data_IF_341341858774
#
_entry.id   IF_341341858774
#
_cell.length_a   1.000
_cell.length_b   1.000
_cell.length_c   1.000
_cell.angle_alpha   90.00
_cell.angle_beta   90.00
_cell.angle_gamma   90.00
#
_symmetry.space_group_name_H-M   'P 1'
#
loop_
_entity.id
_entity.type
_entity.pdbx_description
1 polymer ?
#
# COMPACT_ATOMS: atom_id res chain seq x y z
N UNK A 1 41.10 -49.38 47.12
CA UNK A 1 39.80 -48.42 47.82
C UNK A 1 39.19 -47.95 46.46
N UNK A 2 38.28 -48.63 46.05
CA UNK A 2 37.75 -47.78 44.79
C UNK A 2 36.64 -47.36 45.08
N UNK A 3 35.76 -46.18 45.00
CA UNK A 3 34.58 -45.99 45.40
C UNK A 3 33.34 -46.32 44.53
N UNK A 4 32.24 -46.94 45.09
CA UNK A 4 31.17 -47.64 44.10
C UNK A 4 30.22 -47.04 43.75
N UNK A 5 30.03 -46.76 42.13
CA UNK A 5 28.93 -45.66 41.83
C UNK A 5 27.69 -46.01 42.47
N UNK A 6 27.13 -44.81 42.64
CA UNK A 6 25.85 -44.49 43.28
C UNK A 6 24.63 -45.25 42.21
N UNK A 7 23.69 -45.79 42.44
CA UNK A 7 22.41 -46.44 41.24
C UNK A 7 21.18 -45.33 41.28
N UNK A 8 21.07 -45.23 40.70
CA UNK A 8 19.81 -44.04 40.63
C UNK A 8 19.75 -42.77 39.22
N UNK A 9 20.52 -42.39 38.24
CA UNK A 9 19.59 -41.63 37.37
C UNK A 9 18.75 -41.87 36.80
N UNK A 10 17.55 -41.30 37.09
CA UNK A 10 16.39 -41.84 36.40
C UNK A 10 16.49 -40.84 35.10
N UNK A 11 16.66 -41.73 34.08
CA UNK A 11 16.68 -41.80 32.22
C UNK A 11 15.35 -40.46 32.47
N UNK A 12 15.70 -38.94 31.63
CA UNK A 12 14.56 -38.34 30.83
C UNK A 12 13.58 -39.57 29.93
N UNK A 13 11.96 -39.59 30.80
CA UNK A 13 11.17 -40.09 29.76
C UNK A 13 10.84 -38.96 28.58
N UNK A 14 11.33 -39.55 27.78
CA UNK A 14 11.14 -39.27 26.24
C UNK A 14 9.40 -39.00 25.68
N UNK A 15 9.16 -37.49 26.65
CA UNK A 15 7.84 -36.98 26.28
C UNK A 15 7.84 -37.19 24.82
N UNK A 16 6.89 -38.56 24.09
CA UNK A 16 6.33 -38.75 22.85
C UNK A 16 5.42 -37.28 22.35
N UNK A 17 5.99 -36.17 21.84
CA UNK A 17 5.26 -35.04 21.18
C UNK A 17 4.37 -35.74 20.83
N UNK A 18 2.81 -35.60 21.14
CA UNK A 18 1.61 -35.90 19.93
C UNK A 18 1.90 -35.53 18.88
N UNK A 19 2.25 -36.32 17.92
CA UNK A 19 1.60 -36.04 16.68
C UNK A 19 0.78 -35.65 16.26
N UNK A 20 0.71 -34.35 16.00
CA UNK A 20 -0.91 -33.88 15.80
C UNK A 20 -1.20 -33.48 14.32
N UNK A 21 -0.76 -34.51 13.06
CA UNK A 21 -1.02 -34.48 12.35
C UNK A 21 -2.10 -35.51 12.23
N UNK A 22 -2.60 -36.42 12.94
CA UNK A 22 -4.28 -36.69 13.09
C UNK A 22 -5.24 -35.55 12.48
N UNK A 23 -4.89 -35.44 11.31
CA UNK A 23 -6.50 -34.90 10.00
C UNK A 23 -7.09 -35.65 10.43
N UNK A 24 -8.20 -34.98 11.35
CA UNK A 24 -9.35 -36.09 11.00
C UNK A 24 -10.24 -35.86 9.57
N UNK A 25 -10.13 -36.50 9.35
CA UNK A 25 -10.64 -36.66 7.92
C UNK A 25 -12.43 -37.37 8.47
N UNK A 26 -12.69 -36.33 9.51
CA UNK A 26 -14.48 -36.26 9.75
C UNK A 26 -15.41 -36.57 8.42
N UNK A 27 -16.00 -36.76 7.62
CA UNK A 27 -16.51 -36.68 6.24
C UNK A 27 -17.97 -35.74 7.25
N UNK A 28 -17.93 -34.62 6.57
CA UNK A 28 -18.64 -33.57 7.28
C UNK A 28 -17.85 -32.28 8.08
N UNK A 29 -16.56 -32.51 8.53
CA UNK A 29 -16.29 -31.16 9.04
C UNK A 29 -16.04 -30.30 8.00
N UNK A 30 -16.83 -28.98 8.44
CA UNK A 30 -16.54 -27.91 7.30
C UNK A 30 -15.22 -27.35 7.52
N UNK A 31 -15.65 -27.44 5.92
CA UNK A 31 -14.23 -26.67 6.24
C UNK A 31 -13.45 -25.29 6.74
N UNK A 32 -12.10 -25.43 6.59
CA UNK A 32 -11.82 -24.18 7.75
C UNK A 32 -12.03 -22.89 6.82
N UNK A 33 -12.89 -22.08 7.91
CA UNK A 33 -13.12 -20.46 7.29
C UNK A 33 -11.80 -20.17 6.11
N UNK A 34 -11.74 -19.35 5.30
CA UNK A 34 -10.81 -18.68 4.27
C UNK A 34 -10.74 -17.68 5.28
N UNK A 35 -9.33 -17.30 5.88
CA UNK A 35 -8.82 -16.03 6.55
C UNK A 35 -9.89 -14.93 5.72
N UNK A 36 -10.46 -13.73 7.23
CA UNK A 36 -10.97 -12.69 6.60
C UNK A 36 -9.86 -11.99 5.69
N UNK A 37 -10.56 -11.81 4.43
CA UNK A 37 -9.58 -10.46 3.38
C UNK A 37 -9.41 -9.00 4.68
N UNK A 38 -8.30 -8.51 4.22
CA UNK A 38 -8.41 -7.03 4.85
C UNK A 38 -8.06 -6.02 4.51
N UNK A 39 -8.10 -6.39 2.95
CA UNK A 39 -7.77 -5.09 2.51
C UNK A 39 -6.30 -4.65 2.54
N UNK A 40 -5.25 -5.45 2.63
CA UNK A 40 -3.94 -5.27 2.83
C UNK A 40 -3.07 -5.08 1.47
N UNK A 41 -3.80 -5.53 0.45
CA UNK A 41 -3.15 -5.79 -1.35
C UNK A 41 -3.34 -4.43 -1.50
N UNK A 42 -4.37 -3.77 -1.27
CA UNK A 42 -4.03 -2.28 -1.87
C UNK A 42 -3.40 -1.24 -1.31
N UNK A 43 -3.33 -1.69 -0.42
CA UNK A 43 -2.65 -0.27 0.48
C UNK A 43 -0.70 -0.81 -0.06
N UNK A 44 -0.78 -2.29 0.01
CA UNK A 44 0.71 -2.46 -0.19
C UNK A 44 1.31 -2.46 -1.85
N UNK A 45 0.11 -2.07 -2.71
CA UNK A 45 0.83 -1.59 -4.24
C UNK A 45 1.41 0.01 -4.23
N UNK A 46 0.95 0.20 -2.83
CA UNK A 46 1.52 1.85 -2.46
C UNK A 46 2.57 2.04 -2.72
N UNK A 47 3.65 0.62 -2.68
CA UNK A 47 5.26 0.85 -2.74
C UNK A 47 5.48 0.79 -4.19
N UNK A 48 4.11 0.69 -5.30
CA UNK A 48 4.71 0.63 -6.43
C UNK A 48 5.63 2.20 -6.84
N UNK A 49 4.89 3.14 -6.16
CA UNK A 49 5.53 4.51 -6.15
C UNK A 49 6.93 4.55 -6.19
N UNK A 50 7.47 3.65 -5.70
CA UNK A 50 8.99 3.62 -5.52
C UNK A 50 10.18 3.53 -6.84
N UNK A 51 9.17 2.77 -7.88
CA UNK A 51 10.09 2.32 -8.95
C UNK A 51 10.45 3.58 -9.57
N UNK A 52 12.27 3.22 -10.06
CA UNK A 52 13.18 4.25 -10.34
C UNK A 52 12.45 5.29 -11.20
N UNK A 53 11.23 4.93 -11.80
CA UNK A 53 10.62 6.42 -12.85
C UNK A 53 9.74 7.10 -11.81
N UNK A 54 10.08 8.20 -11.31
CA UNK A 54 9.23 8.82 -10.32
C UNK A 54 7.73 8.80 -10.83
N UNK A 55 7.60 9.32 -12.07
CA UNK A 55 6.40 9.85 -12.22
C UNK A 55 5.60 8.59 -12.95
N UNK A 56 6.19 7.55 -13.42
CA UNK A 56 5.91 6.35 -14.22
C UNK A 56 5.21 5.53 -12.34
N UNK A 57 5.83 5.33 -11.84
CA UNK A 57 5.99 4.83 -10.39
C UNK A 57 4.85 5.26 -9.86
N UNK A 58 4.32 6.66 -9.65
CA UNK A 58 3.02 7.14 -9.25
C UNK A 58 1.88 6.83 -9.88
N UNK A 59 2.11 7.00 -11.26
CA UNK A 59 0.94 6.63 -12.53
C UNK A 59 0.50 4.91 -11.71
N UNK A 60 1.79 4.45 -12.08
CA UNK A 60 1.30 2.56 -11.32
C UNK A 60 0.40 2.20 -10.12
N UNK A 61 1.40 2.93 -9.10
CA UNK A 61 0.80 2.69 -8.32
C UNK A 61 -0.42 3.45 -7.90
N UNK A 62 -0.73 4.32 -8.72
CA UNK A 62 -2.28 5.08 -8.02
C UNK A 62 -3.29 4.24 -9.22
N UNK A 63 -2.91 3.94 -9.99
CA UNK A 63 -3.75 3.00 -11.18
C UNK A 63 -4.19 1.34 -10.27
N UNK A 64 -3.13 0.76 -9.70
CA UNK A 64 -3.15 -0.32 -9.21
C UNK A 64 -3.65 -0.23 -8.14
N UNK A 65 -3.48 0.64 -7.26
CA UNK A 65 -4.82 1.31 -5.99
C UNK A 65 -6.20 1.10 -6.33
N UNK A 66 -6.12 1.82 -7.33
CA UNK A 66 -7.77 1.95 -7.73
C UNK A 66 -8.16 1.04 -8.20
N UNK A 67 -7.46 0.13 -9.13
CA UNK A 67 -8.13 -1.30 -9.64
C UNK A 67 -8.63 -2.09 -8.58
N UNK A 68 -7.67 -2.48 -7.52
CA UNK A 68 -7.68 -2.96 -6.60
C UNK A 68 -8.13 -2.97 -5.58
N UNK A 69 -8.28 -1.50 -5.09
CA UNK A 69 -9.03 -1.36 -4.52
C UNK A 69 -10.73 -1.38 -4.33
N UNK A 70 -10.92 -0.82 -5.50
CA UNK A 70 -12.62 -1.25 -6.28
C UNK A 70 -13.03 -2.67 -6.47
N UNK A 71 -11.90 -3.34 -6.54
CA UNK A 71 -12.45 -4.85 -6.61
C UNK A 71 -12.61 -5.54 -5.15
N UNK A 72 -11.79 -4.95 -4.46
CA UNK A 72 -11.88 -5.51 -2.59
C UNK A 72 -14.08 -5.38 -2.22
N UNK A 73 -14.49 -4.06 -3.21
CA UNK A 73 -15.47 -3.62 -2.74
C UNK A 73 -16.77 -4.52 -2.41
N UNK A 74 -16.24 -5.46 -3.38
CA UNK A 74 -17.32 -6.57 -3.64
C UNK A 74 -17.19 -7.85 -2.44
N UNK A 75 -15.93 -7.65 -1.58
CA UNK A 75 -15.64 -8.61 -0.54
C UNK A 75 -16.60 -8.26 0.94
N UNK A 76 -16.94 -7.01 0.85
CA UNK A 76 -17.88 -6.43 2.31
C UNK A 76 -16.40 -6.26 3.36
N UNK A 77 -17.17 -5.44 4.60
CA UNK A 77 -16.83 -5.50 6.07
C UNK A 77 -15.08 -4.39 5.71
N UNK A 78 -13.87 -4.93 6.31
CA UNK A 78 -13.07 -4.51 6.48
C UNK A 78 -11.99 -4.38 5.09
N UNK A 79 -12.56 -5.07 4.15
CA UNK A 79 -11.61 -5.47 2.94
C UNK A 79 -12.44 -4.32 1.98
N UNK A 80 -13.50 -3.71 2.46
CA UNK A 80 -14.60 -2.86 0.87
C UNK A 80 -13.92 -1.44 1.74
N UNK A 81 -14.18 -1.27 2.63
CA UNK A 81 -13.81 0.02 3.61
C UNK A 81 -12.43 0.14 3.42
N UNK A 82 -11.32 -0.56 3.48
CA UNK A 82 -9.73 -0.49 3.43
C UNK A 82 -9.49 -0.31 1.92
N UNK A 83 -10.32 -0.90 1.19
CA UNK A 83 -10.00 -0.88 -0.19
C UNK A 83 -10.17 0.26 -1.22
N UNK A 84 -11.51 1.04 -0.60
CA UNK A 84 -12.24 1.73 -1.37
C UNK A 84 -11.33 3.33 -0.74
N UNK A 85 -10.35 3.34 0.58
CA UNK A 85 -9.67 4.21 0.82
C UNK A 85 -8.59 4.18 0.57
N UNK A 86 -7.80 3.22 0.30
CA UNK A 86 -6.69 2.75 -0.93
C UNK A 86 -6.88 3.46 -2.07
N UNK A 87 -8.56 3.10 -3.11
CA UNK A 87 -8.34 3.53 -4.18
C UNK A 87 -8.94 5.39 -4.16
N UNK A 88 -9.67 5.58 -3.48
CA UNK A 88 -9.49 7.13 -3.05
C UNK A 88 -8.07 8.21 -2.86
N UNK A 89 -7.48 7.31 -2.55
CA UNK A 89 -5.82 7.88 -2.49
C UNK A 89 -4.91 7.62 -3.52
N UNK A 90 -5.47 6.67 -4.38
CA UNK A 90 -4.94 6.11 -5.61
C UNK A 90 -5.64 6.83 -6.93
N UNK A 91 -7.08 7.69 -6.69
CA UNK A 91 -7.03 8.76 -7.32
C UNK A 91 -6.55 9.85 -7.00
N UNK A 92 -6.43 10.20 -6.37
CA UNK A 92 -5.48 11.55 -5.13
C UNK A 92 -4.09 11.23 -6.14
N UNK A 93 -3.12 10.27 -6.03
CA UNK A 93 -2.33 10.26 -6.66
C UNK A 93 -2.19 10.62 -8.29
N UNK A 94 -3.24 10.09 -8.80
CA UNK A 94 -3.43 10.26 -10.14
C UNK A 94 -3.55 11.54 -10.88
N UNK A 95 -3.72 12.53 -9.79
CA UNK A 95 -4.12 13.81 -10.14
C UNK A 95 -3.01 14.47 -9.75
N UNK A 96 -1.83 14.09 -9.62
CA UNK A 96 -0.61 14.80 -9.68
C UNK A 96 -0.10 14.97 -11.36
N UNK A 97 -0.24 13.87 -11.65
CA UNK A 97 0.80 13.78 -13.32
C UNK A 97 -0.21 15.16 -14.08
N UNK A 98 -1.36 14.58 -14.82
CA UNK A 98 -2.23 15.85 -14.47
C UNK A 98 -2.18 17.26 -14.41
N UNK A 99 -1.89 17.15 -12.85
CA UNK A 99 -1.57 18.72 -13.20
C UNK A 99 -0.50 19.24 -13.24
N UNK A 100 0.84 18.41 -13.43
CA UNK A 100 1.92 18.47 -13.92
C UNK A 100 2.17 19.14 -15.18
N UNK A 101 1.49 18.30 -15.95
CA UNK A 101 1.11 18.39 -17.20
C UNK A 101 0.31 19.06 -17.68
N UNK A 102 -0.64 19.52 -17.09
CA UNK A 102 -1.21 21.11 -17.42
C UNK A 102 -0.15 22.35 -17.15
N UNK A 103 0.21 22.19 -15.81
CA UNK A 103 1.26 23.22 -15.80
C UNK A 103 2.57 23.22 -16.65
N UNK A 104 2.86 22.07 -17.22
CA UNK A 104 3.86 22.01 -18.42
C UNK A 104 3.50 22.76 -19.57
N UNK A 105 1.93 22.17 -19.93
CA UNK A 105 1.45 23.35 -21.22
C UNK A 105 1.54 24.31 -21.27
N UNK A 106 0.93 25.08 -20.17
CA UNK A 106 0.41 26.26 -19.65
C UNK A 106 2.54 26.72 -20.05
N UNK A 107 3.58 26.66 -19.38
CA UNK A 107 4.59 27.21 -19.33
C UNK A 107 5.27 26.97 -20.89
N UNK A 108 4.71 26.20 -21.58
CA UNK A 108 5.38 26.31 -23.24
C UNK A 108 4.41 27.57 -23.87
N UNK A 109 3.19 27.50 -23.55
CA UNK A 109 2.16 28.26 -24.28
C UNK A 109 2.24 29.73 -23.43
N UNK A 110 2.82 30.02 -22.57
CA UNK A 110 3.06 31.36 -21.91
C UNK A 110 4.81 31.68 -22.31
N UNK A 111 5.28 30.93 -22.43
CA UNK A 111 6.99 31.04 -22.54
C UNK A 111 7.17 31.48 -23.51
N UNK A 112 8.51 32.42 -23.43
CA UNK A 112 9.60 32.95 -25.08
C UNK A 112 9.93 31.99 -25.73
N UNK A 113 10.06 31.99 -27.32
CA UNK A 113 10.65 31.36 -27.43
C UNK A 113 12.79 31.54 -27.05
N UNK A 114 13.54 30.38 -27.40
CA UNK A 114 15.15 30.96 -26.60
C UNK A 114 15.25 30.75 -28.15
N UNK A 115 17.23 31.48 -27.67
CA UNK A 115 17.68 31.38 -28.78
C UNK A 115 18.13 30.31 -29.05
N UNK A 116 18.29 29.05 -28.25
CA UNK A 116 18.72 27.52 -28.85
C UNK A 116 17.39 26.55 -28.79
N UNK A 117 16.32 27.15 -29.64
CA UNK A 117 15.49 26.26 -29.78
C UNK A 117 14.59 25.79 -28.19
N UNK A 118 14.89 25.89 -27.42
CA UNK A 118 13.92 26.19 -25.75
C UNK A 118 13.04 27.33 -26.22
N UNK A 119 12.14 26.94 -24.63
CA UNK A 119 11.25 28.04 -23.75
C UNK A 119 11.64 28.67 -23.01
N UNK A 120 11.87 29.62 -22.77
CA UNK A 120 12.15 30.44 -21.72
C UNK A 120 10.39 31.15 -20.67
N UNK A 121 10.66 30.28 -19.49
CA UNK A 121 9.73 30.20 -18.57
C UNK A 121 9.83 31.82 -18.18
N UNK A 122 8.23 32.43 -17.88
CA UNK A 122 8.10 33.90 -16.90
C UNK A 122 8.78 33.46 -16.08
N UNK A 123 8.92 34.08 -14.62
CA UNK A 123 9.70 33.75 -13.52
C UNK A 123 7.99 33.49 -12.74
N UNK A 124 7.22 33.83 -12.91
CA UNK A 124 5.93 32.72 -12.39
C UNK A 124 5.42 32.15 -12.54
N UNK A 125 5.67 31.61 -13.95
CA UNK A 125 5.65 30.03 -14.43
C UNK A 125 6.78 29.12 -13.57
N UNK A 126 8.45 30.07 -14.02
CA UNK A 126 9.37 29.22 -13.05
C UNK A 126 9.38 28.64 -11.45
N UNK A 127 8.70 29.98 -11.00
CA UNK A 127 8.21 29.82 -9.44
C UNK A 127 6.86 28.84 -9.22
N UNK A 128 6.72 28.80 -10.06
CA UNK A 128 4.89 27.64 -9.89
C UNK A 128 5.81 26.60 -10.40
N UNK A 129 6.78 26.37 -11.64
CA UNK A 129 7.33 25.19 -11.35
C UNK A 129 7.89 24.32 -10.09
N UNK A 130 9.01 25.02 -10.10
CA UNK A 130 9.84 24.61 -8.45
C UNK A 130 8.71 24.21 -7.55
N UNK A 131 7.74 25.08 -7.00
CA UNK A 131 6.62 24.73 -6.07
C UNK A 131 6.38 23.54 -6.30
N UNK A 132 5.59 23.36 -7.61
CA UNK A 132 5.18 21.83 -8.02
C UNK A 132 6.10 20.59 -7.98
N UNK A 133 7.48 20.88 -8.30
CA UNK A 133 8.39 20.17 -7.92
C UNK A 133 8.62 19.56 -6.86
N UNK A 134 8.95 20.55 -5.48
CA UNK A 134 9.08 20.65 -3.98
C UNK A 134 7.49 20.01 -3.74
N UNK A 135 6.70 20.26 -3.88
CA UNK A 135 5.15 19.54 -3.58
C UNK A 135 5.00 18.41 -4.24
N UNK A 136 5.43 18.03 -5.39
CA UNK A 136 5.79 16.39 -6.05
C UNK A 136 6.43 15.60 -4.74
N UNK A 137 7.42 16.16 -4.79
CA UNK A 137 8.31 15.75 -3.47
C UNK A 137 7.77 14.87 -2.41
N UNK A 138 7.12 16.32 -1.72
CA UNK A 138 6.44 16.15 -0.47
C UNK A 138 4.67 14.92 -0.59
N UNK A 139 4.49 14.72 -1.66
CA UNK A 139 3.50 13.60 -2.14
C UNK A 139 3.76 12.55 -2.54
N UNK A 140 5.16 12.58 -2.67
CA UNK A 140 5.90 11.43 -2.58
C UNK A 140 6.45 10.62 -1.26
N UNK A 141 6.86 11.22 -0.51
CA UNK A 141 6.99 10.81 0.54
C UNK A 141 5.67 10.44 1.26
N UNK A 142 4.68 11.28 1.44
CA UNK A 142 3.13 10.83 2.07
C UNK A 142 2.66 9.42 1.33
N UNK A 143 3.04 9.23 -0.14
CA UNK A 143 2.47 7.86 -0.49
C UNK A 143 3.52 6.88 0.04
N UNK A 144 5.09 7.06 0.33
CA UNK A 144 5.30 5.75 0.89
C UNK A 144 4.94 5.89 2.84
N UNK A 145 4.83 6.93 3.03
CA UNK A 145 4.30 6.76 4.98
C UNK A 145 2.70 6.14 4.73
N UNK A 146 2.00 6.48 3.57
CA UNK A 146 0.44 5.83 3.48
C UNK A 146 0.73 4.64 3.17
N UNK A 147 1.23 3.92 2.40
CA UNK A 147 1.60 2.82 1.83
C UNK A 147 1.94 1.62 3.42
N UNK A 148 3.26 2.47 4.24
CA UNK A 148 3.71 1.33 5.32
C UNK A 148 2.33 1.75 6.10
N UNK A 149 1.68 2.45 6.58
CA UNK A 149 0.57 2.82 7.74
C UNK A 149 -0.43 2.07 7.39
N UNK A 150 -1.10 2.14 6.30
CA UNK A 150 -1.84 1.35 5.37
C UNK A 150 -1.60 0.37 5.47
N UNK A 151 -0.84 -0.63 5.15
CA UNK A 151 -0.52 -2.20 5.03
C UNK A 151 -0.42 -2.51 6.66
N UNK A 152 0.39 -2.07 7.47
CA UNK A 152 0.09 -2.48 8.49
C UNK A 152 -0.58 -2.30 9.26
N UNK A 153 -1.93 -1.03 9.36
CA UNK A 153 -3.09 -1.15 10.05
C UNK A 153 -4.33 -2.04 9.08
N UNK A 154 -4.16 -2.15 8.09
CA UNK A 154 -4.39 -3.41 7.52
C UNK A 154 -4.24 -4.62 8.11
N UNK A 155 -3.19 -5.02 8.05
CA UNK A 155 -2.64 -6.95 8.03
C UNK A 155 -3.24 -6.78 9.89
N UNK A 156 -3.42 -5.65 10.77
CA UNK A 156 -3.59 -5.69 11.87
C UNK A 156 -5.29 -6.11 12.00
N UNK A 157 -5.59 -5.78 10.72
CA UNK A 157 -7.52 -5.78 10.98
C UNK A 157 -7.95 -4.61 11.43
N UNK A 158 -7.28 -3.60 11.48
CA UNK A 158 -8.15 -2.35 11.38
C UNK A 158 -8.29 -1.43 10.50
N UNK A 159 -9.40 -0.67 10.39
CA UNK A 159 -10.09 0.22 9.65
C UNK A 159 -9.05 1.68 9.02
N UNK A 160 -8.29 1.65 8.22
CA UNK A 160 -7.67 2.34 7.90
C UNK A 160 -7.66 4.04 7.75
N UNK A 161 -7.89 4.46 8.43
CA UNK A 161 -8.24 6.09 8.72
C UNK A 161 -7.57 7.25 8.36
N UNK A 162 -6.62 7.02 7.01
CA UNK A 162 -5.90 8.07 6.66
C UNK A 162 -6.56 9.05 5.95
N UNK A 163 -6.40 10.34 6.24
CA UNK A 163 -7.17 11.64 5.58
C UNK A 163 -6.82 11.70 4.16
N UNK A 164 -7.87 11.28 3.31
CA UNK A 164 -7.98 11.03 1.72
C UNK A 164 -8.82 11.86 1.35
N UNK A 165 -8.84 12.52 0.08
CA UNK A 165 -10.05 12.67 -0.63
C UNK A 165 -11.26 11.89 -0.71
N UNK A 166 -11.99 11.90 -0.38
CA UNK A 166 -13.34 11.36 -0.71
C UNK A 166 -14.03 11.49 -2.18
N UNK A 167 -13.25 10.58 -3.20
CA UNK A 167 -13.68 10.44 -4.44
C UNK A 167 -14.61 9.76 -4.36
N UNK A 168 -14.64 8.24 -3.68
CA UNK A 168 -15.06 7.33 -3.73
C UNK A 168 -16.34 6.76 -2.04
N UNK A 169 -17.34 7.13 -2.33
CA UNK A 169 -18.16 6.59 -0.91
C UNK A 169 -17.59 5.26 -0.50
N UNK A 170 -17.17 5.47 0.94
CA UNK A 170 -16.85 4.10 1.25
C UNK A 170 -18.04 3.57 2.05
N UNK A 171 -18.43 2.32 1.83
CA UNK A 171 -19.49 1.24 2.41
C UNK A 171 -19.77 1.38 3.81
N UNK A 172 -21.10 1.85 4.10
CA UNK A 172 -21.46 1.74 5.42
C UNK A 172 -21.57 0.11 6.13
N UNK A 173 -21.01 -0.06 7.09
CA UNK A 173 -21.02 -1.75 7.34
C UNK A 173 -22.01 -1.96 7.79
#
# INVERSE_FOLDING_TARGET
MTPEPAPGAAQPTEQSVPNSRVRSDRPGAPAPAAPPRRGTIAWALGFLACLPLPVVGLVVAGVTQLIVGLSQRKHGGLAATNGVRAANWGLTQLCWPVLMLVIAILGIATGEPGSEGGVHLTPVMEAVTVGMLVLFFVVGLLQLIYAIVGTILATRGAEVRLPVIPFLRVPRG
#
